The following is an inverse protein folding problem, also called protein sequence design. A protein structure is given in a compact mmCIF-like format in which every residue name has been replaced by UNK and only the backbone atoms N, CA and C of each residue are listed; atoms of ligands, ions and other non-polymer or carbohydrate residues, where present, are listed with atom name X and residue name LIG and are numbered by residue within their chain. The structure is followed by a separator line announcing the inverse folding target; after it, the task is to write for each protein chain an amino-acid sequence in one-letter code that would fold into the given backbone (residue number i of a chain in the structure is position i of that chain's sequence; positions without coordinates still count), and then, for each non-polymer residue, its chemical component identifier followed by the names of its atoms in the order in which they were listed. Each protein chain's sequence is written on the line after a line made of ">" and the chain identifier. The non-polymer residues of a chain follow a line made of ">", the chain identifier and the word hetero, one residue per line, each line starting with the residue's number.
data_IF_874007713127
#
_entry.id   IF_874007713127
#
_cell.length_a   1.000
_cell.length_b   1.000
_cell.length_c   1.000
_cell.angle_alpha   90.00
_cell.angle_beta   90.00
_cell.angle_gamma   90.00
#
_symmetry.space_group_name_H-M   'P 1'
#
loop_
_entity.id
_entity.type
_entity.pdbx_description
1 polymer ?
#
# COMPACT_ATOMS: atom_id res chain seq x y z
N UNK A 1 -8.21 -31.70 6.91
CA UNK A 1 -6.70 -30.28 7.58
C UNK A 1 -6.32 -29.68 6.33
N UNK A 2 -6.52 -28.81 6.15
CA UNK A 2 -5.47 -27.47 5.89
C UNK A 2 -6.04 -26.30 6.40
N UNK A 3 -5.96 -25.68 7.49
CA UNK A 3 -5.52 -24.23 8.07
C UNK A 3 -4.84 -23.68 7.90
N UNK A 4 -3.50 -23.89 7.59
CA UNK A 4 -2.54 -23.16 7.87
C UNK A 4 -1.98 -22.02 7.35
N UNK A 5 -2.21 -21.91 6.34
CA UNK A 5 -1.21 -20.60 5.26
C UNK A 5 -2.37 -19.28 5.55
N UNK A 6 -3.64 -19.39 5.59
CA UNK A 6 -4.62 -18.45 5.68
C UNK A 6 -4.86 -17.75 7.48
N UNK A 7 -4.51 -19.10 7.83
CA UNK A 7 -4.43 -17.85 9.27
C UNK A 7 -2.71 -17.59 9.80
N UNK A 8 -1.55 -18.22 9.28
CA UNK A 8 -0.41 -17.34 9.55
C UNK A 8 -0.56 -16.08 8.90
N UNK A 9 -1.19 -15.71 7.28
CA UNK A 9 -1.10 -14.27 6.65
C UNK A 9 -2.02 -13.27 7.61
N UNK A 10 -3.00 -13.72 8.56
CA UNK A 10 -3.63 -13.29 9.07
C UNK A 10 -3.65 -12.79 10.22
N UNK A 11 -2.34 -13.55 11.54
CA UNK A 11 -1.57 -13.66 12.27
C UNK A 11 -0.66 -12.32 12.38
N UNK A 12 -0.58 -11.61 13.46
CA UNK A 12 0.22 -10.14 13.40
C UNK A 12 2.00 -10.79 12.70
N UNK A 13 2.39 -11.91 13.13
CA UNK A 13 3.73 -12.32 12.61
C UNK A 13 3.21 -12.42 10.92
N UNK A 14 2.74 -12.43 10.47
CA UNK A 14 2.46 -12.24 8.51
C UNK A 14 1.51 -11.02 8.21
N UNK A 15 1.59 -10.29 9.22
CA UNK A 15 1.42 -9.37 8.64
C UNK A 15 2.38 -8.06 9.04
N UNK A 16 3.23 -8.57 9.42
CA UNK A 16 4.93 -7.55 9.95
C UNK A 16 6.13 -8.45 9.11
N UNK A 17 5.80 -9.51 8.95
CA UNK A 17 6.48 -9.94 7.64
C UNK A 17 6.43 -9.38 6.04
N UNK A 18 4.42 -9.14 6.14
CA UNK A 18 4.44 -8.67 4.99
C UNK A 18 5.05 -7.01 4.81
N UNK A 19 5.01 -6.29 6.24
CA UNK A 19 5.30 -4.91 5.99
C UNK A 19 6.63 -4.81 6.49
N UNK A 20 7.58 -5.46 6.84
CA UNK A 20 9.11 -5.94 6.38
C UNK A 20 9.36 -5.97 4.88
N UNK A 21 8.59 -6.99 4.09
CA UNK A 21 8.71 -7.18 3.13
C UNK A 21 8.31 -5.83 2.04
N UNK A 22 7.63 -5.33 2.17
CA UNK A 22 7.43 -3.77 1.34
C UNK A 22 8.54 -2.84 1.93
N UNK A 23 9.02 -3.24 3.43
CA UNK A 23 9.93 -1.67 3.64
C UNK A 23 11.17 -1.91 2.99
N UNK A 24 11.80 -2.99 2.68
CA UNK A 24 12.95 -3.91 1.85
C UNK A 24 12.52 -3.66 0.54
N UNK A 25 11.51 -3.88 -0.18
CA UNK A 25 11.49 -3.79 -1.29
C UNK A 25 11.31 -2.24 -2.00
N UNK A 26 10.52 -1.23 -1.05
CA UNK A 26 10.16 0.02 -1.64
C UNK A 26 11.23 0.75 -0.89
N UNK A 27 11.69 0.47 -0.21
CA UNK A 27 13.27 1.08 0.50
C UNK A 27 14.48 0.79 -0.12
N UNK A 28 14.61 -0.20 -1.02
CA UNK A 28 15.51 -0.74 -2.03
C UNK A 28 15.48 -0.15 -3.09
N UNK A 29 13.89 0.23 -3.49
CA UNK A 29 13.44 0.40 -4.71
C UNK A 29 14.24 2.18 -5.05
N UNK A 30 14.04 2.92 -4.13
CA UNK A 30 14.08 4.43 -3.60
C UNK A 30 15.38 4.82 -3.48
N UNK A 31 16.59 3.44 -2.88
CA UNK A 31 17.64 3.90 -2.75
C UNK A 31 18.32 3.87 -3.99
N UNK A 32 18.00 2.79 -4.82
CA UNK A 32 18.72 2.49 -6.13
C UNK A 32 18.37 3.68 -7.16
N UNK A 33 16.90 4.35 -7.00
CA UNK A 33 16.20 5.00 -8.07
C UNK A 33 17.07 6.59 -7.62
N UNK A 34 17.73 6.53 -6.63
CA UNK A 34 18.44 7.87 -5.91
C UNK A 34 19.79 7.54 -5.88
N UNK A 35 20.54 6.46 -6.35
CA UNK A 35 22.11 6.39 -6.10
C UNK A 35 22.81 7.59 -6.85
N UNK A 36 22.13 7.63 -7.79
CA UNK A 36 23.00 8.44 -9.14
C UNK A 36 23.38 9.97 -8.26
N UNK A 37 22.18 10.41 -7.57
CA UNK A 37 22.43 11.75 -6.70
C UNK A 37 23.88 12.12 -5.88
N UNK A 38 23.85 11.28 -4.77
CA UNK A 38 24.70 11.43 -3.65
C UNK A 38 24.03 9.96 -2.61
N UNK A 39 25.07 9.01 -1.73
CA UNK A 39 24.75 8.08 -1.36
C UNK A 39 23.89 8.23 0.14
N UNK A 40 24.02 9.91 0.62
CA UNK A 40 23.13 9.98 1.89
C UNK A 40 22.20 10.17 1.76
N UNK A 41 21.48 11.08 0.88
CA UNK A 41 19.95 11.62 -0.25
C UNK A 41 19.63 10.43 -0.64
N UNK A 42 20.41 9.44 -0.92
CA UNK A 42 19.44 7.82 -1.32
C UNK A 42 18.85 6.91 -0.48
N UNK A 43 20.43 7.03 0.82
CA UNK A 43 19.72 6.14 1.87
C UNK A 43 18.52 6.90 2.82
N UNK A 44 18.55 8.15 2.97
CA UNK A 44 17.23 8.84 3.28
C UNK A 44 15.70 8.56 2.65
N UNK A 45 15.82 8.57 1.44
CA UNK A 45 15.04 8.15 0.08
C UNK A 45 14.33 7.01 0.41
N UNK A 46 15.34 6.34 0.62
CA UNK A 46 15.42 4.29 0.97
C UNK A 46 14.40 4.36 2.13
N UNK A 47 15.19 4.78 3.37
CA UNK A 47 14.40 4.61 4.11
C UNK A 47 13.10 5.39 4.85
N UNK A 48 12.94 6.46 4.07
CA UNK A 48 10.86 7.49 3.73
C UNK A 48 10.36 6.25 3.40
N UNK A 49 10.80 5.97 2.00
CA UNK A 49 9.87 5.27 1.24
C UNK A 49 10.08 3.72 2.13
N UNK A 50 10.53 2.91 2.51
CA UNK A 50 10.36 1.87 2.81
C UNK A 50 9.61 2.07 4.38
N UNK A 51 9.50 3.31 4.92
CA UNK A 51 8.84 3.44 5.94
C UNK A 51 7.11 3.77 6.19
N UNK A 52 7.25 4.60 5.15
CA UNK A 52 6.28 4.49 4.62
C UNK A 52 5.15 3.45 3.78
N UNK A 53 6.20 2.60 2.98
CA UNK A 53 5.16 1.19 2.42
C UNK A 53 5.06 0.13 3.64
N UNK A 54 6.02 0.33 4.69
CA UNK A 54 5.65 -0.52 6.12
C UNK A 54 4.22 -0.07 6.23
N UNK A 55 4.28 0.82 6.52
CA UNK A 55 3.10 1.54 7.70
C UNK A 55 1.66 1.47 6.70
N UNK A 56 1.99 1.94 5.29
CA UNK A 56 0.25 1.56 4.56
C UNK A 56 0.53 -0.11 4.39
N UNK A 57 0.75 -0.92 4.54
CA UNK A 57 0.81 -2.71 4.40
C UNK A 57 0.32 -2.49 5.46
N UNK A 58 0.36 -2.17 6.71
CA UNK A 58 -0.15 -2.24 8.33
C UNK A 58 -2.09 -2.04 7.95
N UNK A 59 -2.12 -0.87 7.23
CA UNK A 59 -2.63 0.13 7.49
C UNK A 59 -4.23 -0.21 6.86
N UNK A 60 -3.80 -0.38 5.38
CA UNK A 60 -4.58 -0.07 4.37
C UNK A 60 -5.35 -1.29 4.01
N UNK A 61 -5.65 -2.51 4.47
CA UNK A 61 -6.26 -3.47 4.26
C UNK A 61 -7.90 -3.37 5.13
N UNK A 62 -7.21 -2.46 6.61
CA UNK A 62 -8.30 -2.33 7.17
C UNK A 62 -9.24 -0.78 7.13
N UNK A 63 -8.26 -0.17 6.25
CA UNK A 63 -8.80 1.04 6.04
C UNK A 63 -9.77 1.38 5.00
N UNK A 64 -9.27 0.54 3.95
CA UNK A 64 -10.09 -0.33 2.89
C UNK A 64 -11.37 -0.96 2.88
N UNK A 65 -11.54 -2.03 3.83
CA UNK A 65 -12.68 -2.63 4.42
C UNK A 65 -13.60 -1.74 5.43
N UNK A 66 -12.75 -0.91 5.84
CA UNK A 66 -13.44 -0.17 6.81
C UNK A 66 -14.58 1.13 5.67
N UNK A 67 -13.63 1.31 4.70
CA UNK A 67 -14.37 2.67 4.02
C UNK A 67 -15.94 1.63 2.76
N UNK A 68 -15.12 0.55 2.19
CA UNK A 68 -16.11 -0.24 1.58
C UNK A 68 -17.21 -0.63 2.41
N UNK A 69 -17.25 -1.26 3.59
CA UNK A 69 -18.71 -1.09 4.23
C UNK A 69 -19.63 0.14 4.21
N UNK A 70 -19.02 1.09 4.41
CA UNK A 70 -19.73 2.89 4.80
C UNK A 70 -20.79 3.40 3.65
N UNK A 71 -20.08 2.68 2.55
CA UNK A 71 -20.13 3.41 1.01
C UNK A 71 -21.68 1.93 0.51
N UNK A 72 -23.02 2.98 -0.52
CA UNK A 72 -23.59 2.24 -0.95
C UNK A 72 -23.37 0.98 -1.80
N UNK A 73 -24.21 0.10 -2.68
CA UNK A 73 -23.83 -0.60 -3.51
C UNK A 73 -23.71 0.00 -4.89
N UNK A 74 -22.40 -0.34 -5.48
CA UNK A 74 -22.04 0.20 -6.99
C UNK A 74 -20.77 0.18 -7.02
N UNK A 75 -20.55 1.10 -8.12
CA UNK A 75 -19.17 1.49 -8.38
C UNK A 75 -18.35 2.30 -7.85
N UNK A 76 -19.15 3.42 -6.90
CA UNK A 76 -18.06 4.10 -6.17
C UNK A 76 -17.87 3.30 -4.87
N UNK A 77 -18.58 1.85 -4.19
CA UNK A 77 -17.97 1.13 -3.61
C UNK A 77 -16.89 0.48 -3.81
N UNK A 78 -15.76 0.44 -4.92
CA UNK A 78 -15.01 -0.49 -5.56
C UNK A 78 -13.93 1.02 -5.89
N UNK A 79 -14.42 1.71 -6.12
CA UNK A 79 -13.73 3.08 -6.54
C UNK A 79 -13.31 4.19 -5.54
N UNK A 80 -13.44 4.20 -4.49
CA UNK A 80 -13.81 5.40 -3.70
C UNK A 80 -12.77 5.02 -2.57
N UNK A 81 -12.66 3.70 -2.23
CA UNK A 81 -11.71 3.69 -1.48
C UNK A 81 -10.15 3.55 -2.00
N UNK A 82 -10.18 3.14 -3.29
CA UNK A 82 -8.69 2.85 -3.23
C UNK A 82 -8.52 4.47 -3.93
N UNK A 83 -9.15 5.44 -4.14
CA UNK A 83 -8.62 6.65 -4.76
C UNK A 83 -8.61 7.28 -3.40
N UNK A 84 -9.31 7.51 -2.24
CA UNK A 84 -9.25 7.84 -1.36
C UNK A 84 -7.42 7.63 -0.33
N UNK A 85 -7.75 6.62 -0.05
CA UNK A 85 -6.37 6.05 0.51
C UNK A 85 -4.74 6.10 -0.40
N UNK A 86 -5.40 5.83 -1.74
CA UNK A 86 -4.28 6.03 -2.87
C UNK A 86 -3.76 7.83 -2.94
N UNK A 87 -4.88 8.45 -2.56
CA UNK A 87 -4.60 10.25 -3.05
C UNK A 87 -4.14 10.62 -1.46
N UNK A 88 -4.26 10.07 -0.72
CA UNK A 88 -3.83 10.32 0.75
C UNK A 88 -2.76 10.15 0.89
N UNK A 89 -2.04 9.24 1.01
CA UNK A 89 -0.53 8.25 1.06
C UNK A 89 0.22 8.92 -0.38
N UNK A 90 -0.26 8.93 -1.45
CA UNK A 90 0.65 9.36 -2.27
C UNK A 90 1.27 11.16 -2.19
N UNK A 91 -0.40 11.80 -2.01
CA UNK A 91 0.25 13.29 -1.25
C UNK A 91 1.00 13.46 0.01
N UNK A 92 0.64 12.36 0.80
CA UNK A 92 1.93 12.45 2.08
C UNK A 92 3.17 12.28 1.60
N UNK A 93 3.49 10.90 0.70
CA UNK A 93 4.62 10.66 -0.08
C UNK A 93 5.22 11.83 -0.78
N UNK A 94 4.51 12.64 -1.74
CA UNK A 94 5.01 13.79 -2.40
C UNK A 94 5.41 14.91 -1.44
N UNK A 95 4.51 15.00 -0.37
CA UNK A 95 5.47 16.35 0.37
C UNK A 95 6.37 15.97 1.37
N UNK A 96 6.31 14.52 1.58
CA UNK A 96 7.79 13.93 2.46
C UNK A 96 8.88 14.22 1.74
N UNK A 97 9.05 13.81 0.64
CA UNK A 97 9.96 13.37 -0.86
C UNK A 97 10.04 14.52 -0.88
N UNK A 98 9.38 15.95 -1.21
CA UNK A 98 9.73 17.22 -1.50
C UNK A 98 10.26 17.94 -0.76
N UNK A 99 9.83 17.84 0.38
CA UNK A 99 10.64 18.70 1.39
C UNK A 99 12.19 17.96 1.76
N UNK A 100 12.34 16.92 1.88
CA UNK A 100 13.73 16.08 1.57
C UNK A 100 14.14 16.20 0.44
N UNK A 101 13.76 16.85 -1.02
CA UNK A 101 14.34 17.29 -2.30
C UNK A 101 15.02 16.01 -2.81
N UNK A 102 13.88 14.80 -2.71
CA UNK A 102 14.36 13.62 -3.37
C UNK A 102 14.70 14.18 -5.20
N UNK A 103 15.77 13.82 -5.48
CA UNK A 103 15.94 13.94 -6.39
C UNK A 103 15.06 12.95 -7.99
N UNK A 104 14.69 11.86 -7.62
CA UNK A 104 14.21 11.00 -8.38
C UNK A 104 12.88 11.03 -7.86
N UNK A 105 12.03 12.12 -7.75
CA UNK A 105 10.85 11.99 -6.67
C UNK A 105 9.62 10.91 -7.57
N UNK A 106 9.53 11.27 -8.98
CA UNK A 106 8.84 10.57 -9.57
C UNK A 106 8.61 8.93 -9.58
N UNK A 107 10.21 8.73 -9.84
CA UNK A 107 10.45 7.46 -9.40
C UNK A 107 10.53 6.65 -8.76
N UNK A 108 10.55 7.28 -7.92
CA UNK A 108 10.54 6.97 -6.63
C UNK A 108 8.88 6.63 -5.56
N UNK A 109 8.04 7.48 -6.04
CA UNK A 109 6.72 7.44 -5.72
C UNK A 109 5.73 6.69 -6.72
N UNK A 110 5.71 6.55 -7.72
CA UNK A 110 5.10 6.15 -8.72
C UNK A 110 4.55 4.54 -8.67
N UNK A 111 5.65 3.84 -8.68
CA UNK A 111 5.50 2.41 -8.87
C UNK A 111 5.01 1.64 -7.54
N UNK A 112 5.67 2.19 -6.78
CA UNK A 112 4.76 2.08 -4.95
C UNK A 112 3.18 2.29 -5.34
N UNK A 113 2.75 3.85 -5.39
CA UNK A 113 1.89 3.80 -5.49
C UNK A 113 0.50 3.27 -6.50
N UNK A 114 1.33 3.18 -7.78
CA UNK A 114 0.68 2.25 -8.69
C UNK A 114 0.43 0.85 -7.97
N UNK A 115 1.35 0.13 -7.74
CA UNK A 115 0.93 -1.20 -6.53
C UNK A 115 -0.21 -0.90 -6.13
N UNK A 116 0.18 0.22 -4.70
CA UNK A 116 -0.75 0.40 -3.54
C UNK A 116 -2.64 0.40 -4.48
N UNK A 117 -2.30 1.25 -5.20
CA UNK A 117 -3.47 1.37 -6.01
C UNK A 117 -4.64 -0.17 -6.73
N UNK A 118 -3.84 -0.71 -7.66
CA UNK A 118 -3.83 -1.80 -7.65
C UNK A 118 -4.36 -2.71 -7.09
N UNK A 119 -3.66 -3.05 -5.60
CA UNK A 119 -4.01 -3.72 -4.41
C UNK A 119 -5.34 -3.44 -3.88
N UNK A 120 -5.33 -2.30 -3.48
CA UNK A 120 -6.92 -2.20 -3.13
C UNK A 120 -8.17 -1.72 -3.91
N UNK A 121 -7.66 -2.06 -4.90
CA UNK A 121 -8.94 -2.03 -5.36
C UNK A 121 -9.03 -3.52 -5.88
N UNK A 122 -8.10 -4.28 -5.71
CA UNK A 122 -8.61 -5.94 -6.05
C UNK A 122 -8.69 -6.70 -4.38
N UNK A 123 -8.65 -5.44 -3.51
CA UNK A 123 -9.33 -6.27 -2.56
C UNK A 123 -10.87 -5.81 -2.24
N UNK A 124 -10.93 -4.43 -2.82
CA UNK A 124 -12.46 -4.16 -2.91
C UNK A 124 -13.24 -5.03 -3.56
N UNK A 125 -12.62 -5.73 -5.13
CA UNK A 125 -13.22 -6.77 -5.85
C UNK A 125 -13.47 -8.17 -4.87
N UNK A 126 -12.53 -8.28 -4.04
CA UNK A 126 -12.84 -9.28 -3.39
C UNK A 126 -13.89 -9.37 -2.33
N UNK A 127 -13.93 -8.61 -1.58
CA UNK A 127 -14.88 -7.96 -0.98
C UNK A 127 -16.29 -7.93 -1.42
N UNK A 128 -16.54 -7.70 -2.73
CA UNK A 128 -17.77 -7.09 -3.20
C UNK A 128 -18.32 -8.62 -3.84
N UNK A 129 -17.06 -9.78 -4.12
CA UNK A 129 -16.95 -11.25 -4.70
C UNK A 129 -17.79 -11.94 -3.50
N UNK A 130 -17.16 -11.85 -2.83
CA UNK A 130 -17.35 -12.30 -1.38
C UNK A 130 -18.83 -12.09 -0.37
N UNK A 131 -18.99 -11.02 -0.04
CA UNK A 131 -20.69 -10.60 -0.30
C UNK A 131 -21.76 -11.41 -1.17
N UNK A 132 -21.50 -11.08 -2.54
CA UNK A 132 -22.21 -11.48 -3.19
C UNK A 132 -22.65 -13.24 -3.24
N UNK A 133 -21.15 -13.65 -2.99
CA UNK A 133 -21.67 -15.26 -2.12
C UNK A 133 -22.27 -15.66 -1.59
N UNK A 134 -21.99 -14.73 -0.88
CA UNK A 134 -22.64 -14.82 1.34
C UNK A 134 -24.63 -14.38 0.66
N UNK A 135 -25.00 -13.89 -0.11
CA UNK A 135 -26.42 -13.46 -0.93
C UNK A 135 -26.55 -14.45 -1.55
N UNK A 136 -25.93 -15.39 -1.49
CA UNK A 136 -27.10 -16.52 -2.36
C UNK A 136 -27.66 -17.41 -1.88
N UNK A 137 -28.69 -17.88 -2.01
CA UNK A 137 -29.92 -18.49 -2.06
C UNK A 137 -29.54 -20.02 -1.82
#
# INVERSE_FOLDING_TARGET
>A
MQPTATSFANSLAGRLLAAALAFVLWGGWALLANWSSDPHHALIAGLLQGSASALMTLVMAVAAKALFRQLPSGAARLLLPPLLIVSASFTLLYLVHSWHQTHALWQTILPPTALAFTYCLFLCLRLQREQACNEAP
#
